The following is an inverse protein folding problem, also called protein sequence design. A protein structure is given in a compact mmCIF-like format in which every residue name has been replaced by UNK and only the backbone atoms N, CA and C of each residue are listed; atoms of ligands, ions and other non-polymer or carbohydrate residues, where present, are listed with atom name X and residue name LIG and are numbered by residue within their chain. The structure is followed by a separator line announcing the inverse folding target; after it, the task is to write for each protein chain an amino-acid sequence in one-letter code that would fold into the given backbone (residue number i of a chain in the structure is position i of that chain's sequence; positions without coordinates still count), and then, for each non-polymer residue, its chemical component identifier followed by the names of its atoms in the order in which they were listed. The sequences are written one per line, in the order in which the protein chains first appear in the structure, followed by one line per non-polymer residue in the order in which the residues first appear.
data_IF_594200578946
#
_entry.id   IF_594200578946
#
_cell.length_a   1.000
_cell.length_b   1.000
_cell.length_c   1.000
_cell.angle_alpha   90.00
_cell.angle_beta   90.00
_cell.angle_gamma   90.00
#
_symmetry.space_group_name_H-M   'P 1'
#
loop_
_entity.id
_entity.type
_entity.pdbx_description
1 polymer ?
#
# COMPACT_ATOMS: atom_id res chain seq x y z
N UNK A 1 24.26 11.39 -17.53
CA UNK A 1 24.35 12.04 -18.69
C UNK A 1 23.99 11.52 -19.92
N UNK A 2 23.62 12.51 -21.06
CA UNK A 2 23.21 11.78 -22.42
C UNK A 2 24.09 11.88 -23.33
N UNK A 3 25.08 10.58 -23.56
CA UNK A 3 25.83 10.72 -25.05
C UNK A 3 25.24 10.01 -26.01
N UNK A 4 25.77 10.58 -27.26
CA UNK A 4 25.18 10.54 -28.42
C UNK A 4 26.88 9.67 -29.42
N UNK A 5 26.72 8.38 -29.60
CA UNK A 5 27.88 7.79 -30.21
C UNK A 5 27.66 7.93 -31.72
N UNK A 6 28.10 8.21 -32.67
CA UNK A 6 28.27 8.40 -34.12
C UNK A 6 29.05 7.05 -34.43
N UNK A 7 28.58 5.92 -34.92
CA UNK A 7 29.54 4.85 -34.81
C UNK A 7 29.46 4.46 -36.56
N UNK A 8 28.77 5.48 -37.20
CA UNK A 8 29.28 4.78 -38.86
C UNK A 8 29.88 6.91 -39.24
N UNK A 9 31.01 6.04 -39.13
CA UNK A 9 31.99 7.58 -39.70
C UNK A 9 33.16 6.81 -40.58
N UNK A 10 33.31 8.20 -41.80
CA UNK A 10 34.32 7.54 -42.43
C UNK A 10 35.79 7.47 -42.19
N UNK A 11 36.19 6.73 -41.78
CA UNK A 11 37.50 6.72 -41.05
C UNK A 11 37.63 5.37 -40.29
N UNK A 12 35.75 4.73 -39.56
CA UNK A 12 36.31 3.64 -38.49
C UNK A 12 36.44 4.69 -37.03
N UNK A 13 35.78 3.74 -35.81
CA UNK A 13 35.62 4.59 -34.64
C UNK A 13 36.70 3.46 -33.78
N UNK A 14 37.63 4.51 -33.11
CA UNK A 14 38.55 4.07 -32.14
C UNK A 14 38.06 3.10 -30.74
N UNK A 15 38.01 1.75 -30.97
CA UNK A 15 37.60 0.96 -29.73
C UNK A 15 38.61 0.71 -28.68
N UNK A 16 38.66 2.03 -28.35
CA UNK A 16 39.49 2.45 -26.72
C UNK A 16 39.04 1.96 -25.68
N UNK A 17 39.78 1.54 -24.59
CA UNK A 17 39.11 1.06 -22.77
C UNK A 17 38.67 2.31 -22.21
N UNK A 18 38.93 3.65 -22.90
CA UNK A 18 38.33 5.02 -22.67
C UNK A 18 36.94 4.95 -23.07
N UNK A 19 36.81 4.76 -24.54
CA UNK A 19 35.13 4.90 -25.73
C UNK A 19 34.65 3.81 -25.16
N UNK A 20 34.73 2.45 -24.63
CA UNK A 20 34.38 1.88 -23.52
C UNK A 20 33.84 1.99 -22.61
N UNK A 21 34.48 2.54 -21.38
CA UNK A 21 33.90 3.13 -20.71
C UNK A 21 33.01 4.04 -20.26
N UNK A 22 33.09 5.11 -21.24
CA UNK A 22 32.06 5.93 -21.37
C UNK A 22 30.95 5.17 -21.99
N UNK A 23 30.66 4.79 -23.31
CA UNK A 23 29.99 3.84 -23.45
C UNK A 23 29.11 3.02 -22.06
N UNK A 24 30.18 2.07 -21.15
CA UNK A 24 29.65 1.71 -19.61
C UNK A 24 28.50 2.92 -19.16
N UNK A 25 29.41 3.80 -18.96
CA UNK A 25 28.71 4.77 -17.91
C UNK A 25 27.03 5.38 -18.59
N UNK A 26 27.63 5.79 -19.89
CA UNK A 26 26.19 5.43 -20.51
C UNK A 26 25.11 4.96 -19.95
N UNK A 27 25.81 3.54 -20.01
CA UNK A 27 23.91 2.59 -19.59
C UNK A 27 23.78 2.66 -18.07
N UNK A 28 25.02 2.85 -17.60
CA UNK A 28 24.77 2.92 -15.95
C UNK A 28 22.83 3.69 -15.38
N UNK A 29 23.11 4.46 -16.32
CA UNK A 29 21.83 5.65 -16.04
C UNK A 29 20.17 4.75 -15.90
N UNK A 30 20.26 3.73 -16.94
CA UNK A 30 19.13 2.85 -16.45
C UNK A 30 19.22 2.40 -15.09
N UNK A 31 20.02 2.00 -14.66
CA UNK A 31 19.85 1.88 -12.64
C UNK A 31 19.19 2.66 -12.36
N UNK A 32 19.08 3.60 -12.41
CA UNK A 32 17.98 4.47 -11.93
C UNK A 32 16.73 4.34 -11.54
N UNK A 33 16.29 3.41 -13.16
CA UNK A 33 14.50 2.87 -13.14
C UNK A 33 14.72 1.63 -12.29
N UNK A 34 15.24 1.14 -11.48
CA UNK A 34 15.72 0.33 -10.86
C UNK A 34 15.11 0.99 -9.28
N UNK A 35 16.02 1.71 -9.17
CA UNK A 35 15.90 2.85 -8.04
C UNK A 35 14.15 3.02 -8.09
N UNK A 36 13.70 3.87 -8.86
CA UNK A 36 12.48 4.40 -9.06
C UNK A 36 11.48 3.62 -8.77
N UNK A 37 11.90 2.13 -9.16
CA UNK A 37 10.38 0.79 -8.78
C UNK A 37 10.82 0.19 -7.69
N UNK A 38 11.75 0.84 -6.36
CA UNK A 38 11.35 0.48 -5.52
C UNK A 38 12.76 -1.14 -5.07
N UNK A 39 13.10 -1.06 -3.65
CA UNK A 39 13.84 -2.53 -3.95
C UNK A 39 12.95 -3.41 -3.67
N UNK A 40 13.43 -4.69 -4.35
CA UNK A 40 12.84 -5.93 -4.20
C UNK A 40 11.46 -6.04 -4.99
N UNK A 41 11.28 -5.48 -6.35
CA UNK A 41 10.20 -4.93 -7.29
C UNK A 41 10.83 -5.72 -8.72
N UNK A 42 9.46 -6.69 -9.08
CA UNK A 42 9.49 -6.91 -10.67
C UNK A 42 9.55 -6.21 -11.66
N UNK A 43 10.15 -6.00 -12.64
CA UNK A 43 9.85 -5.02 -13.19
C UNK A 43 9.11 -5.88 -14.44
N UNK A 44 9.46 -7.12 -14.83
CA UNK A 44 9.00 -7.43 -16.27
C UNK A 44 9.15 -9.04 -16.14
N UNK A 45 8.12 -9.61 -16.53
CA UNK A 45 8.04 -11.27 -16.66
C UNK A 45 7.93 -11.98 -15.18
N UNK A 46 8.44 -13.20 -14.73
CA UNK A 46 8.32 -13.63 -13.41
C UNK A 46 7.47 -14.32 -13.20
N UNK A 47 6.73 -14.74 -14.13
CA UNK A 47 5.37 -15.10 -13.91
C UNK A 47 5.01 -16.35 -13.88
N UNK A 48 4.52 -16.72 -12.87
CA UNK A 48 4.21 -18.72 -12.12
C UNK A 48 3.42 -19.29 -13.40
N UNK A 49 4.15 -20.33 -14.09
CA UNK A 49 3.48 -21.47 -15.02
C UNK A 49 3.46 -23.03 -13.83
N UNK A 50 2.10 -22.51 -12.76
CA UNK A 50 2.31 -24.22 -12.32
C UNK A 50 3.87 -23.91 -11.18
N UNK A 51 4.54 -24.99 -10.87
CA UNK A 51 5.50 -24.87 -10.51
C UNK A 51 6.95 -24.28 -10.49
N UNK A 52 7.06 -23.78 -12.11
CA UNK A 52 7.90 -22.66 -12.50
C UNK A 52 7.73 -21.32 -12.25
N UNK A 53 8.62 -20.87 -12.30
CA UNK A 53 8.61 -19.03 -12.65
C UNK A 53 9.39 -19.00 -13.87
N UNK A 54 8.91 -17.98 -15.21
CA UNK A 54 9.07 -17.83 -16.27
C UNK A 54 11.18 -16.50 -15.89
N UNK A 55 11.27 -16.75 -16.18
CA UNK A 55 12.69 -15.55 -16.38
C UNK A 55 11.96 -13.71 -16.39
N UNK A 56 12.68 -13.22 -16.45
CA UNK A 56 12.56 -11.76 -16.08
C UNK A 56 13.16 -10.67 -15.28
N UNK A 57 13.14 -9.64 -15.32
CA UNK A 57 13.92 -8.57 -14.58
C UNK A 57 13.39 -7.75 -13.11
N UNK A 58 14.22 -8.16 -12.42
CA UNK A 58 14.05 -7.85 -10.72
C UNK A 58 14.79 -6.74 -10.78
N UNK A 59 14.27 -5.76 -9.49
CA UNK A 59 15.11 -4.68 -9.19
C UNK A 59 15.72 -5.15 -7.38
N UNK A 60 16.96 -5.08 -7.31
CA UNK A 60 17.33 -5.30 -5.98
C UNK A 60 18.67 -3.98 -5.41
N UNK A 61 18.05 -3.40 -4.32
CA UNK A 61 18.96 -2.73 -4.04
C UNK A 61 19.50 -1.45 -4.72
N UNK A 62 18.64 -1.12 -5.48
CA UNK A 62 18.47 0.11 -6.79
C UNK A 62 18.93 -0.47 -8.11
N UNK A 63 19.67 -1.82 -8.09
CA UNK A 63 20.14 -2.10 -9.63
C UNK A 63 19.23 -3.06 -10.03
N UNK A 64 19.02 -3.16 -11.18
CA UNK A 64 18.67 -4.02 -12.12
C UNK A 64 19.38 -5.28 -12.27
N UNK A 65 18.64 -6.64 -12.39
CA UNK A 65 19.29 -8.06 -12.50
C UNK A 65 18.36 -8.52 -13.32
N UNK A 66 19.03 -9.44 -14.02
CA UNK A 66 18.03 -10.23 -14.86
C UNK A 66 17.66 -12.00 -14.15
N UNK A 67 16.63 -12.24 -13.97
CA UNK A 67 16.06 -13.28 -13.36
C UNK A 67 16.11 -14.49 -14.38
N UNK A 68 16.68 -15.59 -14.12
CA UNK A 68 17.16 -17.13 -14.62
C UNK A 68 15.75 -17.56 -14.82
N UNK A 69 14.70 -17.35 -13.56
CA UNK A 69 13.76 -18.70 -13.58
C UNK A 69 13.63 -20.07 -12.91
N UNK A 70 12.78 -20.63 -13.44
CA UNK A 70 13.56 -21.94 -12.79
C UNK A 70 12.55 -22.59 -11.79
N UNK A 71 12.32 -23.18 -11.20
CA UNK A 71 11.59 -24.61 -9.70
C UNK A 71 11.38 -22.94 -8.84
N UNK A 72 9.97 -22.96 -8.61
CA UNK A 72 9.68 -21.96 -7.24
C UNK A 72 10.35 -22.45 -6.23
N UNK A 73 11.02 -21.48 -5.61
CA UNK A 73 11.93 -21.63 -3.81
C UNK A 73 11.21 -20.33 -3.14
N UNK A 74 11.76 -20.73 -1.95
CA UNK A 74 11.21 -19.68 -1.04
C UNK A 74 12.43 -18.14 -1.25
N UNK A 75 13.71 -18.62 -1.54
CA UNK A 75 14.56 -17.70 -1.76
C UNK A 75 15.36 -17.84 -2.81
N UNK A 76 15.67 -16.48 -3.07
CA UNK A 76 16.83 -15.84 -4.31
C UNK A 76 18.02 -15.25 -4.00
N UNK A 77 18.81 -15.28 -5.13
CA UNK A 77 20.20 -14.85 -4.43
C UNK A 77 20.89 -14.31 -6.04
N UNK A 78 21.84 -13.27 -5.66
CA UNK A 78 22.35 -12.83 -7.03
C UNK A 78 23.76 -13.58 -6.97
N UNK A 79 23.92 -14.66 -8.48
CA UNK A 79 24.36 -15.64 -8.99
C UNK A 79 25.70 -13.96 -9.54
N UNK A 80 26.84 -14.71 -9.17
CA UNK A 80 28.14 -14.23 -9.84
C UNK A 80 29.40 -14.68 -10.53
N UNK A 81 28.96 -15.08 -11.79
CA UNK A 81 29.58 -15.84 -12.64
C UNK A 81 31.19 -15.03 -13.61
N UNK A 82 32.38 -15.63 -13.20
CA UNK A 82 33.68 -14.87 -13.40
C UNK A 82 33.73 -15.62 -14.76
N UNK A 83 33.70 -14.92 -16.18
CA UNK A 83 33.96 -15.56 -17.64
C UNK A 83 35.90 -14.79 -17.60
N UNK A 84 36.45 -15.97 -17.56
CA UNK A 84 38.19 -15.80 -17.54
C UNK A 84 38.41 -15.56 -19.04
N UNK A 85 39.08 -14.84 -19.20
CA UNK A 85 39.43 -14.89 -20.64
C UNK A 85 41.36 -14.87 -20.60
N UNK A 86 41.96 -15.56 -21.82
CA UNK A 86 43.38 -15.47 -21.94
C UNK A 86 43.73 -14.62 -22.63
N UNK A 87 44.70 -13.44 -22.45
CA UNK A 87 45.50 -12.38 -23.02
C UNK A 87 46.56 -12.96 -23.59
N UNK A 88 47.08 -11.78 -24.48
CA UNK A 88 48.20 -11.97 -24.99
C UNK A 88 49.33 -12.69 -24.79
N UNK A 89 49.54 -12.86 -23.13
CA UNK A 89 50.31 -12.61 -22.63
C UNK A 89 50.68 -13.63 -22.15
N UNK A 90 49.30 -14.73 -22.14
CA UNK A 90 48.97 -16.42 -22.26
C UNK A 90 48.62 -16.14 -20.53
N UNK A 91 48.39 -15.32 -20.10
CA UNK A 91 48.00 -15.12 -18.61
C UNK A 91 46.42 -14.93 -18.43
N UNK A 92 45.81 -16.08 -18.01
CA UNK A 92 44.23 -15.64 -17.76
C UNK A 92 43.44 -14.58 -16.67
N UNK A 93 43.07 -14.05 -16.91
CA UNK A 93 42.09 -12.50 -16.28
C UNK A 93 40.93 -12.77 -16.18
N UNK A 94 40.14 -12.52 -15.10
CA UNK A 94 38.97 -11.86 -15.13
C UNK A 94 38.22 -11.24 -16.28
N UNK A 95 37.91 -11.30 -17.62
CA UNK A 95 37.29 -10.07 -18.58
C UNK A 95 36.06 -9.28 -17.89
N UNK A 96 35.16 -10.32 -17.46
CA UNK A 96 33.24 -10.13 -17.50
C UNK A 96 33.27 -10.85 -15.89
N UNK A 97 32.01 -10.52 -15.34
CA UNK A 97 31.72 -10.33 -14.44
C UNK A 97 29.89 -10.71 -14.34
N UNK A 98 29.58 -11.58 -14.87
CA UNK A 98 28.38 -11.35 -15.32
C UNK A 98 26.99 -12.01 -13.67
N UNK A 99 26.10 -10.64 -13.62
CA UNK A 99 25.52 -11.34 -12.67
C UNK A 99 24.60 -11.59 -12.99
N UNK A 100 23.19 -13.05 -12.51
CA UNK A 100 22.03 -12.85 -12.25
C UNK A 100 21.15 -13.64 -11.05
N UNK A 101 19.99 -13.09 -11.02
CA UNK A 101 19.14 -13.62 -10.14
C UNK A 101 19.04 -14.97 -10.42
N UNK A 102 19.26 -15.63 -9.23
CA UNK A 102 18.31 -17.23 -9.64
C UNK A 102 17.74 -17.94 -8.00
N UNK A 103 16.85 -18.94 -8.12
CA UNK A 103 16.52 -19.35 -7.19
C UNK A 103 17.75 -20.01 -5.71
N UNK A 104 17.23 -20.48 -4.74
CA UNK A 104 18.37 -21.07 -4.16
C UNK A 104 18.83 -20.48 -2.87
N UNK A 105 19.27 -20.76 -2.12
CA UNK A 105 20.17 -20.51 -0.88
C UNK A 105 21.91 -20.02 -1.13
N UNK A 106 22.05 -18.65 -0.84
CA UNK A 106 23.84 -18.28 -0.73
C UNK A 106 24.01 -17.96 0.62
N UNK A 107 25.14 -16.79 0.33
CA UNK A 107 25.25 -16.14 1.61
C UNK A 107 24.48 -14.53 2.02
N UNK A 108 23.95 -14.27 1.13
CA UNK A 108 23.49 -13.05 0.66
C UNK A 108 21.91 -13.65 -0.27
N UNK A 109 20.77 -13.59 0.63
CA UNK A 109 19.48 -13.86 -0.19
C UNK A 109 18.09 -13.15 0.11
N UNK A 110 16.96 -12.98 -0.63
CA UNK A 110 16.27 -12.38 -0.21
C UNK A 110 14.64 -13.37 -0.33
N UNK A 111 13.40 -13.02 0.38
CA UNK A 111 12.82 -13.96 -0.22
C UNK A 111 11.96 -13.49 -1.44
N UNK A 112 11.37 -14.70 -1.66
CA UNK A 112 10.77 -14.39 -3.04
C UNK A 112 9.46 -13.78 -2.51
N UNK A 113 8.96 -13.78 -1.67
CA UNK A 113 7.83 -13.93 -1.00
C UNK A 113 7.91 -11.95 -0.97
N UNK A 114 9.02 -11.46 -0.35
CA UNK A 114 9.42 -9.97 -0.42
C UNK A 114 8.90 -9.17 -1.93
N UNK A 115 9.20 -10.00 -2.86
CA UNK A 115 9.08 -9.08 -4.25
C UNK A 115 7.44 -8.97 -4.36
N UNK A 116 7.58 -7.42 -4.70
CA UNK A 116 6.00 -6.93 -5.53
C UNK A 116 6.52 -7.10 -6.95
N UNK A 117 5.42 -7.50 -7.50
CA UNK A 117 5.38 -7.09 -9.09
C UNK A 117 4.63 -5.83 -9.40
N UNK A 118 5.68 -4.86 -9.65
CA UNK A 118 5.03 -3.79 -10.83
C UNK A 118 3.77 -3.41 -11.79
N UNK A 119 2.57 -3.27 -11.26
CA UNK A 119 1.29 -2.41 -11.91
C UNK A 119 2.11 -1.71 -13.01
N UNK A 120 1.48 -2.12 -14.75
CA UNK A 120 1.73 -0.60 -15.21
C UNK A 120 1.05 0.38 -15.06
N UNK A 121 1.42 1.46 -14.97
CA UNK A 121 1.31 3.00 -14.95
C UNK A 121 -0.54 3.73 -14.92
N UNK A 122 -0.87 2.49 -16.15
CA UNK A 122 -1.99 2.54 -16.47
C UNK A 122 -3.29 2.34 -15.25
N UNK A 123 -2.84 0.70 -14.93
CA UNK A 123 -3.44 -0.30 -13.98
C UNK A 123 -3.59 0.62 -12.50
N UNK A 124 -2.29 1.36 -12.30
CA UNK A 124 -2.17 2.06 -10.80
C UNK A 124 -2.87 3.68 -10.85
N UNK A 125 -3.53 4.11 -12.62
CA UNK A 125 -4.38 5.06 -12.63
C UNK A 125 -5.58 5.02 -12.40
N UNK A 126 -5.68 3.89 -12.61
CA UNK A 126 -7.32 3.27 -12.48
C UNK A 126 -7.70 2.44 -10.97
N UNK A 127 -6.47 2.00 -10.86
CA UNK A 127 -6.74 1.79 -9.23
C UNK A 127 -6.82 2.89 -8.50
N UNK A 128 -6.49 3.96 -8.16
CA UNK A 128 -6.38 5.34 -8.00
C UNK A 128 -7.93 5.65 -7.95
N UNK A 129 -8.82 6.09 -9.32
CA UNK A 129 -9.44 6.48 -9.88
C UNK A 129 -10.81 5.52 -9.00
N UNK A 130 -11.09 5.26 -8.54
CA UNK A 130 -11.62 4.05 -8.29
C UNK A 130 -11.33 4.14 -6.01
N UNK A 131 -10.31 5.00 -5.57
CA UNK A 131 -10.08 5.58 -4.06
C UNK A 131 -10.78 6.61 -4.14
N UNK A 132 -11.83 6.39 -2.90
CA UNK A 132 -11.98 7.45 -2.28
C UNK A 132 -10.86 8.86 -2.46
N UNK A 133 -11.08 10.02 -2.83
CA UNK A 133 -10.18 11.33 -2.63
C UNK A 133 -9.89 11.49 -1.00
N UNK A 134 -8.30 12.00 -0.38
CA UNK A 134 -8.50 12.00 0.93
C UNK A 134 -9.14 13.02 1.58
N UNK A 135 -9.53 14.12 0.78
CA UNK A 135 -10.33 15.08 1.46
C UNK A 135 -12.18 14.53 1.27
N UNK A 136 -12.43 13.47 0.71
CA UNK A 136 -13.77 12.99 1.07
C UNK A 136 -13.63 11.76 2.27
N UNK A 137 -12.26 11.39 2.99
CA UNK A 137 -12.46 10.76 3.39
C UNK A 137 -12.18 11.25 4.96
N UNK A 138 -11.87 12.95 5.08
CA UNK A 138 -11.77 13.20 5.78
C UNK A 138 -12.81 14.30 6.18
N UNK A 139 -14.04 14.56 5.59
CA UNK A 139 -15.27 14.86 5.52
C UNK A 139 -15.98 13.67 6.47
N UNK A 140 -16.00 12.52 5.51
CA UNK A 140 -16.75 11.53 6.53
C UNK A 140 -16.57 11.27 7.82
N UNK A 141 -14.95 11.44 8.08
CA UNK A 141 -14.74 11.17 9.26
C UNK A 141 -15.23 12.41 10.41
N UNK A 142 -15.38 13.58 10.01
CA UNK A 142 -16.01 14.81 10.93
C UNK A 142 -17.46 14.65 10.86
N UNK A 143 -17.73 14.12 9.97
CA UNK A 143 -19.35 13.78 9.63
C UNK A 143 -19.55 12.62 11.10
N UNK A 144 -18.94 11.23 11.13
CA UNK A 144 -18.77 10.67 11.80
C UNK A 144 -19.05 10.97 13.86
N UNK A 145 -17.76 12.03 13.52
CA UNK A 145 -17.62 12.53 14.91
C UNK A 145 -18.93 13.41 15.06
N UNK A 146 -19.21 13.76 14.44
CA UNK A 146 -20.62 15.01 14.67
C UNK A 146 -21.87 13.80 15.24
N UNK A 147 -21.75 12.91 14.33
CA UNK A 147 -23.45 11.96 14.89
C UNK A 147 -23.05 11.25 16.37
N UNK A 148 -21.63 10.60 16.51
CA UNK A 148 -20.80 10.76 17.90
C UNK A 148 -21.51 11.45 18.92
N UNK A 149 -20.98 13.15 18.47
CA UNK A 149 -21.65 13.75 19.77
C UNK A 149 -23.58 14.15 19.90
N UNK A 150 -23.63 14.21 18.60
CA UNK A 150 -25.53 13.75 18.46
C UNK A 150 -25.43 12.59 19.38
N UNK A 151 -25.14 11.74 19.45
CA UNK A 151 -25.58 10.47 19.97
C UNK A 151 -25.30 10.29 21.52
N UNK A 152 -24.18 10.50 21.95
CA UNK A 152 -23.57 11.11 23.24
C UNK A 152 -24.49 11.13 24.66
N UNK A 153 -25.61 11.73 24.24
CA UNK A 153 -26.21 12.26 25.18
C UNK A 153 -27.49 10.94 25.35
N UNK A 154 -27.66 10.04 24.23
CA UNK A 154 -28.67 8.95 23.87
C UNK A 154 -27.96 7.67 24.56
N UNK A 155 -27.18 8.30 25.62
CA UNK A 155 -27.00 6.90 26.11
C UNK A 155 -28.06 6.04 27.12
N UNK A 156 -27.92 4.73 26.85
CA UNK A 156 -29.48 4.13 27.63
C UNK A 156 -29.52 4.08 29.01
N UNK A 157 -31.00 4.25 29.02
CA UNK A 157 -31.60 4.98 30.68
C UNK A 157 -31.28 6.69 30.82
N UNK A 158 -30.45 7.12 29.84
CA UNK A 158 -30.27 9.18 30.36
C UNK A 158 -31.07 9.73 29.74
N UNK A 159 -31.97 9.96 28.88
CA UNK A 159 -32.54 10.15 28.33
C UNK A 159 -34.24 10.08 28.32
N UNK A 160 -34.77 11.07 28.78
CA UNK A 160 -36.61 10.61 28.66
C UNK A 160 -37.31 11.74 27.86
N UNK A 161 -37.88 10.98 27.20
CA UNK A 161 -38.39 11.43 25.77
C UNK A 161 -40.25 11.52 26.10
N UNK A 162 -41.06 12.86 25.35
CA UNK A 162 -42.06 12.12 25.74
C UNK A 162 -42.98 11.67 24.11
N UNK A 163 -43.89 10.70 24.51
CA UNK A 163 -44.51 9.76 23.60
C UNK A 163 -46.03 9.79 23.73
N UNK A 164 -46.60 10.57 22.57
CA UNK A 164 -48.05 10.98 22.72
C UNK A 164 -48.87 9.63 22.20
N UNK A 165 -48.68 8.25 21.98
CA UNK A 165 -49.24 7.44 21.67
C UNK A 165 -49.79 6.37 22.94
N UNK A 166 -50.60 5.50 23.47
CA UNK A 166 -50.86 4.31 24.74
C UNK A 166 -49.40 3.59 24.40
N UNK A 167 -48.55 2.95 25.65
CA UNK A 167 -47.71 2.49 25.77
C UNK A 167 -47.88 1.18 25.33
N UNK A 168 -48.85 0.68 24.86
CA UNK A 168 -48.72 -0.63 24.03
C UNK A 168 -48.02 -0.12 22.57
N UNK A 169 -48.00 0.97 22.19
CA UNK A 169 -47.24 1.10 20.52
C UNK A 169 -45.81 1.69 20.73
N UNK A 170 -45.40 1.25 21.89
CA UNK A 170 -43.95 1.98 22.45
C UNK A 170 -43.29 1.55 21.55
N UNK A 171 -41.71 2.05 20.39
CA UNK A 171 -41.02 1.52 19.50
C UNK A 171 -40.07 0.41 20.03
N UNK A 172 -40.13 -0.58 19.10
CA UNK A 172 -38.97 -1.35 20.28
C UNK A 172 -37.44 -1.15 20.12
N UNK A 173 -36.92 -0.97 21.14
CA UNK A 173 -35.95 -0.04 21.74
C UNK A 173 -36.08 0.72 23.05
N UNK A 174 -37.15 0.92 23.09
CA UNK A 174 -37.43 2.01 24.16
C UNK A 174 -38.50 1.34 25.22
N UNK A 175 -38.80 2.15 26.84
CA UNK A 175 -39.48 1.49 27.95
C UNK A 175 -40.05 2.71 28.40
N UNK A 176 -40.98 2.42 28.94
CA UNK A 176 -41.90 3.16 29.71
C UNK A 176 -40.95 4.04 31.07
N UNK A 177 -40.87 5.18 31.22
CA UNK A 177 -40.06 5.49 32.36
C UNK A 177 -41.26 5.33 33.22
N UNK A 178 -41.11 4.30 34.61
CA UNK A 178 -42.13 4.46 35.54
C UNK A 178 -41.96 5.44 36.41
N UNK A 179 -40.67 6.09 36.57
CA UNK A 179 -40.34 6.84 37.57
C UNK A 179 -40.70 8.11 37.63
N UNK A 180 -41.24 8.82 36.71
CA UNK A 180 -41.95 10.20 36.24
C UNK A 180 -43.70 10.09 36.13
N UNK A 181 -43.82 8.53 35.77
CA UNK A 181 -45.29 8.47 35.65
C UNK A 181 -46.13 9.67 36.42
N UNK A 182 -46.92 10.41 36.06
CA UNK A 182 -48.04 11.53 37.01
C UNK A 182 -47.21 12.59 37.43
N UNK A 183 -45.95 12.52 37.20
CA UNK A 183 -45.16 13.63 37.76
C UNK A 183 -44.51 14.69 36.30
N UNK A 184 -44.61 15.97 36.39
CA UNK A 184 -44.60 17.26 35.27
C UNK A 184 -42.96 17.22 36.03
N UNK A 185 -42.22 17.10 34.50
CA UNK A 185 -40.32 17.26 34.34
C UNK A 185 -40.45 18.95 34.44
N UNK A 186 -39.99 19.34 35.63
CA UNK A 186 -39.75 20.51 35.16
C UNK A 186 -37.80 20.90 35.27
N UNK A 187 -37.55 22.02 34.31
CA UNK A 187 -36.40 22.30 33.96
C UNK A 187 -35.80 22.47 35.41
N UNK A 188 -34.62 21.92 35.85
CA UNK A 188 -33.68 22.25 36.80
C UNK A 188 -33.32 23.66 36.90
N UNK A 189 -34.26 24.82 36.83
CA UNK A 189 -33.73 25.94 36.72
C UNK A 189 -32.58 26.17 38.02
N UNK A 190 -31.59 27.18 38.26
CA UNK A 190 -30.91 27.75 39.62
C UNK A 190 -31.91 28.73 40.31
N UNK A 191 -33.11 28.92 39.76
CA UNK A 191 -34.15 30.38 40.15
C UNK A 191 -35.56 29.63 39.66
N UNK A 192 -36.54 29.67 41.08
CA UNK A 192 -37.80 29.44 41.16
C UNK A 192 -38.27 30.22 40.34
N UNK A 193 -38.94 29.43 39.39
CA UNK A 193 -40.83 29.22 39.38
C UNK A 193 -41.20 28.79 38.47
N UNK A 194 -42.41 27.71 38.58
CA UNK A 194 -42.52 26.77 37.71
C UNK A 194 -44.30 27.00 37.02
N UNK A 195 -44.31 26.79 35.96
CA UNK A 195 -45.56 26.46 35.30
C UNK A 195 -46.17 25.03 34.87
N UNK A 196 -46.92 24.45 35.01
CA UNK A 196 -46.90 22.52 34.72
C UNK A 196 -47.55 22.64 33.35
N UNK A 197 -47.16 21.84 32.76
CA UNK A 197 -47.68 20.97 31.98
C UNK A 197 -47.56 19.12 31.98
N UNK A 198 -48.62 18.97 31.67
CA UNK A 198 -48.50 17.55 31.98
C UNK A 198 -47.81 16.07 30.87
N UNK A 199 -47.41 15.57 30.93
CA UNK A 199 -46.85 14.56 29.90
C UNK A 199 -46.10 13.66 30.38
N UNK A 200 -46.35 12.48 30.11
CA UNK A 200 -45.50 10.81 30.04
C UNK A 200 -44.28 10.52 29.88
N UNK A 201 -43.51 10.74 30.32
CA UNK A 201 -42.30 10.59 29.83
C UNK A 201 -41.29 8.96 29.66
N UNK A 202 -40.54 8.91 28.97
CA UNK A 202 -39.94 6.90 28.43
C UNK A 202 -39.00 7.21 28.51
N UNK A 203 -38.64 6.09 28.87
CA UNK A 203 -36.70 5.92 29.26
C UNK A 203 -36.32 4.66 28.24
N UNK A 204 -35.14 4.53 27.78
CA UNK A 204 -34.20 3.07 26.98
C UNK A 204 -33.89 2.32 27.96
N UNK A 205 -34.03 1.05 27.34
CA UNK A 205 -33.20 -0.03 28.00
C UNK A 205 -32.01 -0.72 27.52
N UNK A 206 -31.25 -1.33 28.13
CA UNK A 206 -30.12 -1.95 28.37
C UNK A 206 -30.62 -3.54 28.09
N UNK A 207 -30.27 -4.06 26.75
CA UNK A 207 -29.75 -5.58 26.69
C UNK A 207 -28.34 -6.28 26.55
N UNK A 208 -28.65 -7.17 27.77
CA UNK A 208 -26.99 -8.08 27.37
C UNK A 208 -26.67 -7.98 26.57
#
# INVERSE_FOLDING_TARGET
MKYNFQFLQTGGVPLTADLMSLIEEAYSIFEVLGDLAGNLTILKGCETVGSNVAPGIVAIEGQLYYFEGGLASNTVYIHSEDIKKTFEDQSEKVLIVKKTVKFGNSVNTYNWADFVKLDNIRALMNKLAGKVSQTAFDSLVEEVNLLKLKTAPIINGGVVFPFRRPASEIPVGWKECVDFRGKTIVVATLMTTILPILVIPLVQRRTP
#
